data_IF_342371845349
#
_entry.id   IF_342371845349
#
_cell.length_a   1.000
_cell.length_b   1.000
_cell.length_c   1.000
_cell.angle_alpha   90.00
_cell.angle_beta   90.00
_cell.angle_gamma   90.00
#
_symmetry.space_group_name_H-M   'P 1'
#
loop_
_entity.id
_entity.type
_entity.pdbx_description
1 polymer ?
#
# COMPACT_ATOMS: atom_id res chain seq x y z
N UNK A 1 8.97 -0.34 -19.09
CA UNK A 1 9.02 -0.10 -18.01
C UNK A 1 7.54 -1.38 -17.27
N UNK A 2 8.63 -1.98 -16.06
CA UNK A 2 7.91 -2.87 -15.81
C UNK A 2 7.06 -2.74 -14.68
N UNK A 3 7.18 -1.72 -14.15
CA UNK A 3 5.59 -1.32 -12.88
C UNK A 3 4.87 -1.84 -13.33
N UNK A 4 3.88 -1.90 -11.81
CA UNK A 4 2.42 -2.01 -12.24
C UNK A 4 1.57 -1.02 -12.84
N UNK A 5 0.52 -1.48 -13.90
CA UNK A 5 -0.30 -0.40 -14.99
C UNK A 5 -0.72 0.97 -14.13
N UNK A 6 -0.94 0.69 -13.13
CA UNK A 6 -1.77 1.93 -11.89
C UNK A 6 -0.46 3.44 -12.23
N UNK A 7 1.01 2.71 -12.07
CA UNK A 7 1.80 3.83 -11.68
C UNK A 7 2.79 4.05 -12.86
N UNK A 8 2.14 3.93 -13.80
CA UNK A 8 3.23 3.82 -15.57
C UNK A 8 3.23 5.09 -15.52
N UNK A 9 2.31 6.27 -15.77
CA UNK A 9 1.98 7.67 -16.16
C UNK A 9 3.01 8.36 -16.06
N UNK A 10 3.66 8.61 -14.94
CA UNK A 10 5.03 9.99 -14.59
C UNK A 10 6.34 9.58 -15.67
N UNK A 11 6.75 7.87 -15.35
CA UNK A 11 7.50 7.34 -15.99
C UNK A 11 7.18 7.36 -17.93
N UNK A 12 6.26 7.15 -17.94
CA UNK A 12 5.71 6.94 -19.71
C UNK A 12 6.50 8.47 -20.31
N UNK A 13 5.42 9.46 -19.51
CA UNK A 13 5.61 10.82 -19.85
C UNK A 13 7.04 11.79 -19.99
N UNK A 14 8.08 11.48 -18.36
CA UNK A 14 9.29 11.68 -18.88
C UNK A 14 10.73 10.76 -19.95
N UNK A 15 9.95 9.70 -20.06
CA UNK A 15 10.79 8.90 -21.19
C UNK A 15 10.57 9.34 -22.57
N UNK A 16 9.07 9.61 -22.89
CA UNK A 16 8.69 9.92 -24.39
C UNK A 16 9.08 11.31 -24.08
N UNK A 17 8.94 12.38 -23.53
CA UNK A 17 9.64 14.03 -24.03
C UNK A 17 11.17 13.57 -24.27
N UNK A 18 11.92 13.10 -23.92
CA UNK A 18 13.17 12.70 -23.71
C UNK A 18 13.24 11.90 -25.18
N UNK A 19 12.12 11.41 -26.38
CA UNK A 19 12.27 11.14 -27.60
C UNK A 19 12.37 9.54 -26.82
N UNK A 20 12.13 8.55 -26.45
CA UNK A 20 12.15 7.12 -26.19
C UNK A 20 10.79 6.20 -26.50
N UNK A 21 10.97 5.13 -27.03
CA UNK A 21 10.07 4.61 -27.09
C UNK A 21 9.86 4.01 -26.09
N UNK A 22 8.34 3.52 -25.99
CA UNK A 22 8.09 2.88 -24.03
C UNK A 22 7.54 1.77 -24.65
N UNK A 23 8.21 1.01 -23.94
CA UNK A 23 7.29 -0.45 -24.05
C UNK A 23 7.00 -0.95 -22.52
N UNK A 24 5.61 -1.87 -22.93
CA UNK A 24 4.95 -1.94 -21.41
C UNK A 24 4.93 -3.63 -20.75
N UNK A 25 6.33 -3.62 -19.83
CA UNK A 25 6.62 -5.41 -19.50
C UNK A 25 6.11 -5.19 -17.67
N UNK A 26 4.70 -4.94 -17.24
CA UNK A 26 4.16 -5.08 -15.98
C UNK A 26 5.06 -5.96 -15.36
N UNK A 27 5.40 -5.94 -14.38
CA UNK A 27 5.85 -6.98 -14.03
C UNK A 27 4.92 -7.70 -12.57
N UNK A 28 4.10 -6.66 -11.97
CA UNK A 28 2.88 -6.95 -10.99
C UNK A 28 1.78 -6.41 -11.57
N UNK A 29 0.80 -7.18 -11.13
CA UNK A 29 -1.03 -6.26 -11.22
C UNK A 29 -1.57 -6.26 -9.23
N UNK A 30 -2.13 -5.03 -9.52
CA UNK A 30 -2.41 -5.19 -8.21
C UNK A 30 -4.22 -5.02 -8.44
N UNK A 31 -4.95 -5.86 -7.45
CA UNK A 31 -5.97 -6.75 -7.46
C UNK A 31 -6.84 -6.92 -6.40
N UNK A 32 -7.65 -7.27 -6.02
CA UNK A 32 -8.19 -7.21 -5.16
C UNK A 32 -7.96 -8.55 -3.99
N UNK A 33 -8.25 -8.71 -2.91
CA UNK A 33 -7.88 -9.78 -2.05
C UNK A 33 -8.81 -10.92 -2.92
N UNK A 34 -8.30 -12.02 -2.39
CA UNK A 34 -9.39 -13.29 -2.48
C UNK A 34 -11.14 -13.03 -1.61
N UNK A 35 -10.37 -12.43 -0.69
CA UNK A 35 -12.18 -12.37 0.46
C UNK A 35 -12.23 -10.84 0.91
N UNK A 36 -13.12 -10.16 0.78
CA UNK A 36 -13.32 -8.89 1.15
C UNK A 36 -13.97 -8.49 3.01
N UNK A 37 -14.67 -9.80 3.64
CA UNK A 37 -14.93 -10.04 4.59
C UNK A 37 -14.16 -9.79 6.07
N UNK A 38 -12.97 -10.21 5.52
CA UNK A 38 -12.06 -9.90 7.20
C UNK A 38 -11.67 -8.13 7.18
N UNK A 39 -11.56 -7.29 6.02
CA UNK A 39 -11.15 -6.15 5.81
C UNK A 39 -12.51 -5.30 5.88
N UNK A 40 -13.58 -5.80 5.82
CA UNK A 40 -14.95 -4.98 5.99
C UNK A 40 -15.42 -5.17 7.31
N UNK A 41 -15.05 -6.24 8.17
CA UNK A 41 -15.42 -6.41 9.29
C UNK A 41 -14.46 -5.80 10.32
N UNK A 42 -13.01 -5.20 9.56
CA UNK A 42 -12.37 -4.79 10.78
C UNK A 42 -12.63 -3.25 10.27
N UNK A 43 -12.75 -2.86 8.83
CA UNK A 43 -13.83 -0.98 8.65
C UNK A 43 -15.36 -0.81 9.43
N UNK A 44 -15.46 -1.79 9.91
CA UNK A 44 -16.82 -1.77 10.63
C UNK A 44 -16.83 -1.42 11.63
N UNK A 45 -15.89 -1.84 12.49
CA UNK A 45 -15.37 -1.91 13.90
C UNK A 45 -14.14 -0.44 14.16
N UNK A 46 -13.48 0.36 12.69
CA UNK A 46 -12.70 0.70 12.94
C UNK A 46 -11.92 1.78 13.94
N UNK A 47 -13.30 2.34 14.85
CA UNK A 47 -13.35 3.27 15.77
C UNK A 47 -13.25 2.33 16.70
N UNK A 48 -12.62 1.35 17.13
CA UNK A 48 -12.34 0.37 18.45
C UNK A 48 -10.98 0.31 18.54
N UNK A 49 -9.98 0.36 16.99
CA UNK A 49 -8.42 0.88 17.07
C UNK A 49 -7.88 1.89 17.60
N UNK A 50 -7.06 2.22 18.00
CA UNK A 50 -6.36 3.11 18.07
C UNK A 50 -5.18 3.65 17.29
N UNK A 51 -4.74 2.63 16.01
CA UNK A 51 -3.77 3.34 15.42
C UNK A 51 -4.35 2.21 13.92
N UNK A 52 -4.53 2.74 12.75
CA UNK A 52 -4.33 2.06 11.50
C UNK A 52 -2.83 2.39 10.78
N UNK A 53 -2.05 1.26 10.59
CA UNK A 53 -0.41 1.56 9.96
C UNK A 53 -0.73 1.22 8.67
N UNK A 54 -0.44 1.85 7.80
CA UNK A 54 -0.11 1.65 5.95
C UNK A 54 1.09 1.49 5.90
N UNK A 55 1.85 0.55 5.33
CA UNK A 55 3.12 -0.03 5.16
C UNK A 55 3.12 0.27 3.45
N UNK A 56 2.12 0.84 2.50
CA UNK A 56 2.20 0.89 1.45
C UNK A 56 1.03 1.97 0.87
N UNK A 57 1.29 2.46 -0.38
CA UNK A 57 0.59 3.29 -0.74
C UNK A 57 -0.86 2.61 -1.57
N UNK A 58 -0.56 1.39 -2.15
CA UNK A 58 -1.10 0.47 -2.65
C UNK A 58 -2.20 0.16 -1.30
N UNK A 59 -1.90 -0.03 0.05
CA UNK A 59 -2.99 -0.19 0.96
C UNK A 59 -3.74 0.83 1.13
N UNK A 60 -3.01 2.02 0.82
CA UNK A 60 -3.91 3.13 1.28
C UNK A 60 -5.01 3.34 0.07
N UNK A 61 -4.87 2.98 -1.24
CA UNK A 61 -5.84 3.11 -2.10
C UNK A 61 -6.86 2.16 -2.12
N UNK A 62 -6.22 1.32 -2.07
CA UNK A 62 -7.77 -0.34 -1.74
C UNK A 62 -8.20 0.28 -0.49
N UNK A 63 -7.95 0.33 0.38
CA UNK A 63 -9.06 0.40 1.67
C UNK A 63 -9.79 1.83 2.14
N UNK A 64 -9.10 2.98 1.36
CA UNK A 64 -9.90 3.74 0.66
C UNK A 64 -11.02 3.77 -0.13
N UNK A 65 -10.93 2.77 -1.68
CA UNK A 65 -11.98 2.66 -2.08
C UNK A 65 -12.57 1.51 -1.72
N UNK A 66 -12.45 0.51 -0.65
CA UNK A 66 -13.35 -0.32 0.20
C UNK A 66 -14.22 0.57 1.34
N UNK A 67 -13.29 1.35 2.33
CA UNK A 67 -14.39 2.19 2.90
C UNK A 67 -15.62 3.41 2.07
N UNK A 68 -15.23 3.92 0.99
CA UNK A 68 -16.20 4.38 -0.39
C UNK A 68 -17.64 3.70 -0.28
N UNK A 69 -17.43 1.96 -0.52
CA UNK A 69 -18.05 1.56 -0.70
C UNK A 69 -19.32 1.12 0.62
N UNK A 70 -18.61 1.32 1.66
CA UNK A 70 -19.52 1.22 2.33
C UNK A 70 -19.89 2.14 3.71
N UNK A 71 -19.64 3.41 2.41
CA UNK A 71 -19.75 4.97 3.90
C UNK A 71 -19.25 5.82 4.19
N UNK A 72 -17.34 4.88 4.21
CA UNK A 72 -16.47 5.64 5.17
C UNK A 72 -15.62 5.95 4.38
N UNK A 73 -14.32 6.95 5.00
CA UNK A 73 -13.59 7.52 4.24
C UNK A 73 -12.39 7.83 5.39
N UNK A 74 -10.68 7.67 5.06
CA UNK A 74 -9.76 7.99 5.42
C UNK A 74 -9.95 9.44 6.22
N UNK A 75 -10.32 10.31 5.32
CA UNK A 75 -10.64 11.82 6.08
C UNK A 75 -11.03 12.14 7.53
N UNK A 76 -12.43 11.15 7.08
CA UNK A 76 -13.35 11.02 8.82
C UNK A 76 -12.48 10.32 9.48
N UNK A 77 -12.21 9.01 9.49
CA UNK A 77 -11.53 8.46 10.60
C UNK A 77 -10.24 8.86 10.93
N UNK A 78 -9.53 9.64 10.07
CA UNK A 78 -8.80 10.10 11.00
C UNK A 78 -8.28 11.48 12.03
N UNK A 79 -9.39 11.57 12.14
CA UNK A 79 -10.08 12.46 13.02
C UNK A 79 -10.23 12.11 14.84
N UNK A 80 -10.90 10.74 14.65
CA UNK A 80 -11.00 9.67 15.67
C UNK A 80 -9.78 8.56 15.80
N UNK A 81 -9.12 7.86 15.06
CA UNK A 81 -7.61 7.28 15.07
C UNK A 81 -6.43 7.98 14.44
N UNK A 82 -5.75 7.44 14.89
CA UNK A 82 -4.31 7.76 14.64
C UNK A 82 -3.63 7.14 13.18
N UNK A 83 -3.34 7.95 12.38
CA UNK A 83 -2.48 6.75 11.03
C UNK A 83 -0.80 6.98 11.21
N UNK A 84 -0.39 6.21 10.91
CA UNK A 84 0.85 5.72 10.73
C UNK A 84 0.86 5.31 9.14
N UNK A 85 2.11 6.14 8.81
CA UNK A 85 3.01 5.55 7.23
C UNK A 85 4.21 5.07 7.40
N UNK A 86 4.81 4.00 7.14
CA UNK A 86 5.75 3.56 6.96
C UNK A 86 6.69 4.40 5.61
N UNK A 87 5.83 5.13 4.64
CA UNK A 87 7.08 5.90 3.87
C UNK A 87 6.41 6.91 3.64
N UNK A 88 7.19 7.65 2.59
CA UNK A 88 6.67 9.35 2.10
C UNK A 88 6.14 9.22 1.25
N UNK A 89 5.77 8.21 0.43
CA UNK A 89 4.43 8.38 -1.13
C UNK A 89 3.20 8.13 -0.47
N UNK A 90 3.70 6.99 0.55
CA UNK A 90 2.29 6.69 1.36
C UNK A 90 1.78 7.68 2.20
N UNK A 91 2.42 8.29 3.20
CA UNK A 91 2.15 9.79 3.41
C UNK A 91 1.25 10.59 2.86
N UNK A 92 2.08 10.84 1.55
CA UNK A 92 1.70 11.81 0.71
C UNK A 92 0.25 11.31 0.47
N UNK A 93 0.38 10.38 -0.33
CA UNK A 93 -1.39 10.17 -0.35
C UNK A 93 -1.90 10.11 0.18
N UNK A 94 -1.75 9.54 2.05
CA UNK A 94 -2.93 9.89 2.47
C UNK A 94 -3.15 11.40 2.55
N UNK A 95 -2.71 12.18 2.70
CA UNK A 95 -2.66 13.68 2.58
C UNK A 95 -3.28 14.14 1.42
N UNK A 96 -3.13 13.68 0.27
CA UNK A 96 -3.87 13.85 -0.97
C UNK A 96 -5.25 13.26 -0.33
N UNK A 97 -5.78 12.38 0.13
CA UNK A 97 -7.08 12.12 0.45
C UNK A 97 -7.65 12.95 1.74
N UNK A 98 -7.01 14.05 2.06
CA UNK A 98 -7.40 15.05 2.97
C UNK A 98 -7.64 13.91 4.44
N UNK A 99 -6.53 12.92 4.57
CA UNK A 99 -6.73 12.28 6.14
C UNK A 99 -5.22 12.72 6.63
N UNK A 100 -5.36 13.08 8.39
CA UNK A 100 -4.43 13.50 8.95
C UNK A 100 -3.53 12.58 9.09
N UNK A 101 -2.31 12.18 8.59
CA UNK A 101 -0.73 11.34 9.27
C UNK A 101 -0.75 11.69 10.51
N UNK A 102 -0.53 11.17 11.83
CA UNK A 102 -0.13 11.34 12.57
C UNK A 102 1.60 10.59 12.94
N UNK A 103 2.05 10.04 12.47
CA UNK A 103 3.27 9.45 12.41
C UNK A 103 3.91 9.37 11.16
N UNK A 104 5.01 9.41 11.10
CA UNK A 104 6.21 8.66 9.84
C UNK A 104 7.36 8.30 10.60
N UNK A 105 7.91 7.46 9.93
CA UNK A 105 9.21 7.60 10.88
C UNK A 105 10.43 7.93 10.03
N UNK A 106 11.47 8.17 10.98
CA UNK A 106 12.35 9.34 10.47
C UNK A 106 13.24 8.34 9.11
N UNK A 107 13.47 7.23 9.00
CA UNK A 107 14.09 6.46 8.23
C UNK A 107 12.50 5.31 7.62
N UNK A 108 11.60 5.59 5.93
CA UNK A 108 11.02 4.66 5.81
C UNK A 108 10.98 3.46 5.71
N UNK A 109 10.99 2.96 6.59
CA UNK A 109 11.12 1.25 6.78
C UNK A 109 10.51 1.20 7.78
N UNK A 110 10.19 -0.22 7.97
CA UNK A 110 9.37 -1.14 8.90
C UNK A 110 10.09 -1.10 10.19
N UNK A 111 11.19 -1.06 10.38
CA UNK A 111 12.23 -1.28 12.10
C UNK A 111 11.92 0.11 12.32
N UNK A 112 12.36 1.04 11.62
CA UNK A 112 11.79 2.17 12.00
C UNK A 112 11.23 2.93 12.42
N UNK A 113 9.93 2.34 12.27
CA UNK A 113 8.65 3.01 12.48
C UNK A 113 8.41 2.29 13.81
N UNK A 114 8.93 0.84 13.71
CA UNK A 114 8.55 0.07 15.51
C UNK A 114 9.51 0.78 16.48
N UNK A 115 10.89 1.08 15.83
CA UNK A 115 11.66 1.88 17.29
C UNK A 115 11.28 3.35 17.40
N UNK A 116 10.50 3.94 16.70
CA UNK A 116 10.39 5.37 16.72
C UNK A 116 8.89 5.87 17.05
N UNK A 117 8.12 4.36 17.11
CA UNK A 117 6.90 4.23 17.38
C UNK A 117 6.27 5.49 18.41
N UNK A 118 5.31 6.33 18.49
CA UNK A 118 5.34 7.23 19.48
C UNK A 118 4.71 7.03 20.89
N UNK A 119 4.22 5.84 21.06
CA UNK A 119 3.63 5.35 22.58
C UNK A 119 4.25 4.16 22.64
N UNK A 120 4.00 3.78 23.90
CA UNK A 120 4.19 2.24 24.41
C UNK A 120 3.42 1.67 23.64
N UNK A 121 3.95 0.07 23.14
CA UNK A 121 2.39 -0.39 22.12
C UNK A 121 1.55 -1.20 23.31
N UNK A 122 2.01 -1.72 24.63
CA UNK A 122 1.12 -2.74 25.21
C UNK A 122 -0.04 -1.61 25.34
N UNK A 123 -0.90 -3.31 24.80
CA UNK A 123 -2.46 -2.72 25.56
C UNK A 123 -3.38 -2.16 23.86
N UNK A 124 -2.06 -1.60 23.12
CA UNK A 124 -2.70 -0.65 21.94
C UNK A 124 -3.37 -1.72 20.76
N UNK A 125 -4.70 -1.21 20.17
CA UNK A 125 -5.01 -1.98 18.88
C UNK A 125 -4.86 -1.79 18.04
N UNK A 126 -3.73 -2.40 17.00
CA UNK A 126 -3.62 -1.57 15.92
C UNK A 126 -4.25 -2.31 14.43
N UNK A 127 -4.72 -1.82 13.36
CA UNK A 127 -5.20 -2.44 12.60
C UNK A 127 -3.86 -2.14 10.93
N UNK A 128 -3.68 -3.06 10.64
CA UNK A 128 -2.47 -3.17 9.98
C UNK A 128 -3.03 -3.60 8.26
N UNK A 129 -3.66 -3.09 7.57
CA UNK A 129 -4.05 -3.82 5.90
C UNK A 129 -2.89 -3.82 5.35
N UNK A 130 -2.55 -5.03 4.73
CA UNK A 130 -1.56 -5.61 3.83
C UNK A 130 -1.79 -6.05 2.23
N UNK A 131 -0.94 -6.39 1.68
CA UNK A 131 -1.17 -7.45 0.87
C UNK A 131 -1.45 -8.76 1.41
N UNK A 132 -2.29 -9.69 0.14
CA UNK A 132 -2.53 -10.74 0.88
C UNK A 132 -1.51 -11.78 0.74
N UNK A 133 -0.63 -11.77 0.04
CA UNK A 133 0.45 -12.64 0.09
C UNK A 133 1.73 -12.28 -0.34
N UNK A 134 2.82 -12.77 0.43
CA UNK A 134 4.20 -11.77 0.27
C UNK A 134 4.71 -11.16 0.65
N UNK A 135 3.88 -10.09 1.78
CA UNK A 135 4.33 -9.51 2.52
C UNK A 135 5.19 -9.62 3.99
N UNK A 136 5.83 -8.42 4.07
CA UNK A 136 6.65 -9.14 5.75
C UNK A 136 5.68 -8.89 7.11
N UNK A 137 5.92 -9.67 7.69
CA UNK A 137 4.87 -9.81 8.64
C UNK A 137 5.65 -8.90 9.74
N UNK A 138 7.07 -8.33 9.69
CA UNK A 138 7.69 -7.65 10.71
C UNK A 138 7.13 -6.90 11.59
N UNK A 139 6.46 -5.82 10.73
CA UNK A 139 5.26 -5.39 11.60
C UNK A 139 4.41 -6.13 13.12
N UNK A 140 3.89 -6.32 12.44
CA UNK A 140 2.79 -7.46 13.18
C UNK A 140 3.40 -8.40 14.33
N UNK A 141 4.69 -8.72 14.06
CA UNK A 141 4.93 -9.73 15.34
C UNK A 141 5.97 -8.94 16.08
N UNK A 142 6.49 -7.84 15.72
CA UNK A 142 7.14 -6.92 16.50
C UNK A 142 5.86 -5.83 17.81
N UNK A 143 5.25 -5.83 16.90
CA UNK A 143 4.23 -5.03 17.47
C UNK A 143 3.66 -5.93 18.62
N UNK A 144 3.07 -7.04 18.08
CA UNK A 144 2.59 -8.36 19.16
C UNK A 144 3.66 -8.66 20.49
N UNK A 145 4.97 -8.61 19.74
CA UNK A 145 5.64 -9.00 20.68
C UNK A 145 6.33 -7.91 22.14
N UNK A 146 6.15 -6.87 21.64
CA UNK A 146 5.36 -5.39 22.35
C UNK A 146 3.99 -5.28 23.22
N UNK A 147 3.84 -6.25 23.20
CA UNK A 147 2.27 -6.24 24.04
C UNK A 147 0.78 -5.65 23.15
N UNK A 148 1.16 -5.42 21.75
CA UNK A 148 0.11 -5.00 21.17
C UNK A 148 -0.83 -5.83 20.24
N UNK A 149 -1.97 -5.79 20.86
CA UNK A 149 -3.29 -6.11 19.96
C UNK A 149 -3.03 -6.05 18.61
N UNK A 150 -3.07 -6.75 17.33
CA UNK A 150 -2.84 -6.57 15.74
C UNK A 150 -3.75 -7.08 15.51
N UNK A 151 -4.44 -6.73 14.68
CA UNK A 151 -5.60 -6.98 13.68
C UNK A 151 -5.05 -6.57 12.07
N UNK A 152 -4.39 -7.80 11.43
CA UNK A 152 -3.78 -7.77 10.00
C UNK A 152 -4.80 -8.29 9.34
N UNK A 153 -4.87 -7.96 7.93
CA UNK A 153 -5.88 -8.17 7.24
C UNK A 153 -5.70 -7.94 5.62
N UNK A 154 -5.55 -8.39 4.78
CA UNK A 154 -5.44 -8.65 3.36
C UNK A 154 -6.32 -7.14 2.76
N UNK A 155 -5.58 -6.25 2.19
CA UNK A 155 -6.46 -4.91 1.74
C UNK A 155 -6.55 -5.32 0.03
N UNK A 156 -5.29 -5.49 -0.60
CA UNK A 156 -5.06 -6.71 -1.98
C UNK A 156 -4.42 -7.23 -1.91
N UNK A 157 -4.16 -7.62 -3.56
CA UNK A 157 -3.51 -8.90 -3.65
C UNK A 157 -2.27 -8.21 -5.11
N UNK A 158 -1.16 -8.69 -5.14
CA UNK A 158 0.06 -8.72 -5.81
C UNK A 158 0.27 -10.03 -6.51
N UNK A 159 -0.21 -10.01 -8.08
CA UNK A 159 -0.04 -11.34 -9.03
C UNK A 159 0.31 -10.62 -10.00
N UNK A 160 1.29 -11.85 -10.73
CA UNK A 160 1.82 -11.63 -11.90
C UNK A 160 0.69 -11.52 -13.07
N UNK A 161 0.99 -10.60 -13.90
CA UNK A 161 0.17 -10.46 -15.32
C UNK A 161 -0.08 -11.64 -15.80
N UNK A 162 -1.23 -11.58 -16.17
CA UNK A 162 -1.18 -13.08 -17.17
C UNK A 162 -1.26 -12.95 -19.08
N UNK A 163 -1.17 -11.54 -19.04
CA UNK A 163 -0.87 -11.42 -20.64
C UNK A 163 0.17 -10.13 -20.48
N UNK A 164 1.08 -10.36 -21.62
CA UNK A 164 2.30 -9.13 -21.84
C UNK A 164 1.87 -8.72 -23.08
N UNK A 165 1.69 -7.45 -23.85
CA UNK A 165 1.21 -7.00 -24.55
C UNK A 165 2.39 -7.70 -25.91
N UNK A 166 1.58 -8.14 -27.10
CA UNK A 166 2.48 -8.89 -28.01
C UNK A 166 3.57 -7.88 -28.60
N UNK A 167 3.40 -6.57 -28.67
CA UNK A 167 4.59 -5.50 -29.20
C UNK A 167 5.90 -5.71 -28.44
N UNK A 168 5.62 -5.58 -26.97
CA UNK A 168 6.54 -5.77 -26.18
C UNK A 168 7.42 -7.09 -26.14
N UNK A 169 6.31 -8.00 -26.66
CA UNK A 169 7.22 -9.52 -26.48
C UNK A 169 7.95 -9.80 -28.38
N UNK A 170 7.33 -8.86 -28.81
CA UNK A 170 7.83 -8.85 -30.42
C UNK A 170 9.05 -7.60 -30.69
N UNK A 171 9.38 -6.67 -29.76
CA UNK A 171 10.18 -6.24 -29.35
C UNK A 171 11.35 -6.42 -28.75
N UNK A 172 11.28 -7.68 -27.71
CA UNK A 172 11.80 -8.24 -27.23
C UNK A 172 12.77 -8.83 -27.55
N UNK A 173 12.31 -10.25 -28.16
CA UNK A 173 12.41 -10.82 -29.32
C UNK A 173 13.30 -10.40 -30.23
N UNK A 174 12.94 -9.26 -30.93
CA UNK A 174 13.81 -9.02 -32.06
C UNK A 174 15.28 -7.64 -31.79
N UNK A 175 15.32 -7.70 -30.39
CA UNK A 175 16.78 -7.39 -29.70
C UNK A 175 16.28 -5.72 -29.79
N UNK A 176 15.13 -4.79 -29.97
CA UNK A 176 14.99 -3.42 -29.80
C UNK A 176 14.40 -2.84 -28.81
N UNK A 177 15.19 -3.39 -27.80
CA UNK A 177 14.78 -3.31 -26.08
C UNK A 177 16.09 -2.65 -25.89
N UNK A 178 16.79 -1.13 -25.84
CA UNK A 178 17.96 -0.71 -24.96
C UNK A 178 18.25 -0.43 -23.56
N UNK A 179 16.85 -0.50 -22.73
CA UNK A 179 16.81 -0.76 -21.01
C UNK A 179 15.40 -1.23 -20.63
N UNK A 180 15.89 -1.67 -19.80
CA UNK A 180 14.99 -2.31 -18.77
C UNK A 180 14.85 -1.88 -17.57
#
# INVERSE_FOLDING_TARGET
>A
ITRAQEQKSEAHEIFRKNGAEVFDLPSLVIGPPDDWAPLDDALLKIHTFDWIIFSSANGVRNVEERMKQIGLSLSKISKTIQIAAVGRKTASLLSDKNAKVSFVPPSFVADSLIEHFPKDQKGLKLFIPRVQTGGRSILSESFKSKGAEVTEVAAYESSCPKDIPQKTIDALKNGKIDII
#
